data_IF_771599767735
#
_entry.id   IF_771599767735
#
_cell.length_a   1.000
_cell.length_b   1.000
_cell.length_c   1.000
_cell.angle_alpha   90.00
_cell.angle_beta   90.00
_cell.angle_gamma   90.00
#
_symmetry.space_group_name_H-M   'P 1'
#
loop_
_entity.id
_entity.type
_entity.pdbx_description
1 polymer ?
#
# COMPACT_ATOMS: atom_id res chain seq x y z
N UNK A 1 -4.98 -6.72 6.93
CA UNK A 1 -6.51 -7.07 7.12
C UNK A 1 -7.67 -6.28 7.01
N UNK A 2 -8.24 -6.70 6.04
CA UNK A 2 -8.99 -5.42 5.40
C UNK A 2 -10.47 -6.19 6.14
N UNK A 3 -11.62 -4.88 6.76
CA UNK A 3 -12.23 -6.26 7.43
C UNK A 3 -12.83 -7.14 7.39
N UNK A 4 -11.60 -8.07 8.50
CA UNK A 4 -11.80 -9.14 9.08
C UNK A 4 -11.20 -10.44 7.96
N UNK A 5 -10.69 -9.71 6.88
CA UNK A 5 -9.79 -10.63 5.95
C UNK A 5 -8.53 -10.26 5.74
N UNK A 6 -7.80 -11.79 5.26
CA UNK A 6 -6.46 -11.64 5.35
C UNK A 6 -6.61 -11.32 3.29
N UNK A 7 -5.76 -10.64 2.70
CA UNK A 7 -5.86 -10.39 1.38
C UNK A 7 -4.56 -11.05 0.88
N UNK A 8 -5.28 -11.72 -0.59
CA UNK A 8 -4.09 -12.15 -1.11
C UNK A 8 -2.69 -11.65 -1.40
N UNK A 9 -1.50 -12.36 -1.37
CA UNK A 9 -0.21 -11.54 -2.12
C UNK A 9 -0.09 -11.04 -3.46
N UNK A 10 -0.12 -10.13 -3.67
CA UNK A 10 0.10 -9.64 -4.90
C UNK A 10 -1.21 -8.75 -5.21
N UNK A 11 -2.31 -8.36 -4.97
CA UNK A 11 -4.04 -8.33 -4.35
C UNK A 11 -3.50 -6.57 -4.87
N UNK A 12 -4.90 -6.30 -5.68
CA UNK A 12 -5.03 -4.60 -5.98
C UNK A 12 -6.36 -4.33 -5.92
N UNK A 13 -6.91 -3.50 -4.62
CA UNK A 13 -8.18 -3.10 -3.86
C UNK A 13 -8.36 -2.19 -4.88
N UNK A 14 -9.37 -1.80 -5.92
CA UNK A 14 -9.76 -0.48 -6.27
C UNK A 14 -10.27 0.18 -5.70
N UNK A 15 -10.20 1.78 -5.54
CA UNK A 15 -10.94 2.58 -4.94
C UNK A 15 -12.50 2.50 -4.78
N UNK A 16 -12.81 3.01 -3.12
CA UNK A 16 -14.53 2.61 -2.89
C UNK A 16 -14.85 1.29 -3.10
N UNK A 17 -13.89 0.30 -2.98
CA UNK A 17 -14.78 -1.42 -3.26
C UNK A 17 -14.86 -0.99 -1.21
N UNK A 18 -16.08 -1.95 -1.41
CA UNK A 18 -16.76 -2.08 -0.14
C UNK A 18 -16.29 -3.84 -0.21
N UNK A 19 -15.14 -4.29 0.49
CA UNK A 19 -14.82 -5.92 1.09
C UNK A 19 -15.10 -5.96 2.36
N UNK A 20 -16.07 -7.49 2.42
CA UNK A 20 -16.60 -7.46 3.76
C UNK A 20 -16.55 -9.11 3.24
N UNK A 21 -17.01 -9.91 4.74
CA UNK A 21 -16.78 -11.32 4.58
C UNK A 21 -17.10 -11.70 3.55
N UNK A 22 -18.38 -11.54 3.22
CA UNK A 22 -18.60 -12.60 2.21
C UNK A 22 -18.13 -12.02 0.44
N UNK A 23 -17.20 -11.18 0.48
CA UNK A 23 -16.79 -10.58 -0.82
C UNK A 23 -15.76 -11.59 -1.15
N UNK A 24 -16.05 -12.13 -2.82
CA UNK A 24 -15.28 -13.06 -3.66
C UNK A 24 -13.97 -12.08 -3.86
N UNK A 25 -12.69 -12.13 -3.44
CA UNK A 25 -11.58 -11.87 -3.70
C UNK A 25 -11.38 -12.05 -4.82
N UNK A 26 -11.81 -13.48 -5.26
CA UNK A 26 -11.18 -14.19 -7.07
C UNK A 26 -11.33 -13.15 -8.21
N UNK A 27 -12.20 -12.38 -8.08
CA UNK A 27 -13.05 -11.65 -9.07
C UNK A 27 -12.36 -10.47 -9.18
N UNK A 28 -11.48 -10.13 -8.05
CA UNK A 28 -10.33 -8.63 -8.41
C UNK A 28 -9.31 -8.80 -9.65
N UNK A 29 -8.88 -7.98 -10.21
CA UNK A 29 -7.49 -7.99 -11.01
C UNK A 29 -5.96 -8.23 -10.11
N UNK A 30 -5.48 -8.96 -10.51
CA UNK A 30 -3.65 -8.92 -9.88
C UNK A 30 -3.67 -7.39 -10.28
N UNK A 31 -2.50 -6.93 -9.16
CA UNK A 31 -1.95 -6.01 -9.06
C UNK A 31 -1.02 -5.52 -10.27
N UNK A 32 -1.29 -4.19 -10.75
CA UNK A 32 -0.77 -3.87 -12.52
C UNK A 32 0.30 -3.18 -12.03
N UNK A 33 1.40 -3.35 -13.01
CA UNK A 33 2.95 -2.67 -12.65
C UNK A 33 3.10 -1.44 -12.35
N UNK A 34 2.15 -0.82 -12.83
CA UNK A 34 1.78 0.64 -12.25
C UNK A 34 1.50 0.99 -11.18
N UNK A 35 0.59 0.07 -10.65
CA UNK A 35 0.17 0.26 -8.92
C UNK A 35 1.33 -0.52 -8.18
N UNK A 36 2.19 -1.32 -8.47
CA UNK A 36 3.29 -1.61 -7.67
C UNK A 36 4.39 -0.32 -7.51
N UNK A 37 4.59 -0.06 -9.09
CA UNK A 37 6.01 1.15 -9.04
C UNK A 37 5.80 2.40 -8.48
N UNK A 38 4.10 2.90 -8.17
CA UNK A 38 3.62 3.58 -7.48
C UNK A 38 3.47 3.05 -6.12
N UNK A 39 3.77 2.47 -5.56
CA UNK A 39 3.85 1.60 -4.17
C UNK A 39 5.21 1.83 -4.06
N UNK A 40 6.28 1.87 -4.94
CA UNK A 40 7.85 1.73 -4.67
C UNK A 40 8.07 3.33 -4.22
N UNK A 41 7.77 4.56 -5.33
CA UNK A 41 8.12 5.21 -5.31
C UNK A 41 7.38 6.32 -3.79
N UNK A 42 6.41 5.84 -3.42
CA UNK A 42 6.25 6.10 -2.17
C UNK A 42 7.11 5.85 -0.86
N UNK A 43 7.35 4.39 -1.01
CA UNK A 43 8.46 3.90 0.03
C UNK A 43 9.82 4.83 -0.35
N UNK A 44 9.81 4.87 -1.40
CA UNK A 44 11.55 5.43 -1.47
C UNK A 44 11.28 7.02 -0.78
N UNK A 45 10.42 8.13 -1.54
CA UNK A 45 10.03 9.17 -0.69
C UNK A 45 9.73 9.46 0.51
N UNK A 46 9.02 8.19 1.51
CA UNK A 46 8.80 8.03 2.66
C UNK A 46 9.95 7.95 3.53
N UNK A 47 10.98 6.87 3.03
CA UNK A 47 12.82 6.59 3.04
C UNK A 47 13.47 7.84 3.81
N UNK A 48 13.66 9.17 2.25
CA UNK A 48 14.26 10.21 1.96
C UNK A 48 13.74 11.39 2.82
N UNK A 49 12.22 11.28 3.51
CA UNK A 49 11.76 12.05 4.28
C UNK A 49 12.62 11.83 5.65
N UNK A 50 12.07 10.47 6.30
CA UNK A 50 12.81 9.90 7.53
C UNK A 50 14.24 10.34 7.98
N UNK A 51 15.24 10.34 6.45
CA UNK A 51 16.24 10.51 6.73
C UNK A 51 16.49 12.01 6.92
N UNK A 52 15.39 12.99 6.10
CA UNK A 52 15.50 14.61 6.27
C UNK A 52 15.16 14.76 7.58
N UNK A 53 14.34 14.43 8.27
CA UNK A 53 14.07 14.60 9.74
C UNK A 53 14.45 14.32 10.78
N UNK A 54 15.26 13.23 10.74
CA UNK A 54 16.28 12.88 11.68
C UNK A 54 17.55 13.79 11.35
N UNK A 55 18.12 14.27 10.33
CA UNK A 55 19.02 15.10 10.06
C UNK A 55 19.02 16.69 10.86
N UNK A 56 17.69 17.26 10.78
CA UNK A 56 17.29 18.22 11.51
C UNK A 56 17.23 17.95 12.64
N UNK A 57 16.73 16.74 13.11
CA UNK A 57 16.56 16.55 15.03
C UNK A 57 17.59 16.26 15.63
N UNK A 58 18.86 16.21 14.50
CA UNK A 58 20.64 16.31 15.22
C UNK A 58 21.18 17.49 15.09
N UNK A 59 20.31 18.49 14.65
CA UNK A 59 20.87 20.02 14.49
C UNK A 59 20.41 20.84 15.70
N UNK A 60 19.84 20.29 16.89
CA UNK A 60 19.49 21.00 18.25
C UNK A 60 19.97 20.43 19.46
#
# INVERSE_FOLDING_TARGET
MVDGRDLPENFYVPSTTRIGPNTDLSQFPPVSISASEFSEDVAHTNIDLVRGYKALQNEF
#
